data_IF_989707730537
#
_entry.id   IF_989707730537
#
_cell.length_a   1.000
_cell.length_b   1.000
_cell.length_c   1.000
_cell.angle_alpha   90.00
_cell.angle_beta   90.00
_cell.angle_gamma   90.00
#
_symmetry.space_group_name_H-M   'P 1'
#
loop_
_entity.id
_entity.type
_entity.pdbx_description
1 polymer ?
#
# COMPACT_ATOMS: atom_id res chain seq x y z
N UNK A 1 -8.03 7.31 -17.33
CA UNK A 1 -7.72 6.43 -17.99
C UNK A 1 -8.02 5.05 -17.66
N UNK A 2 -8.86 4.64 -18.80
CA UNK A 2 -9.45 3.28 -19.67
C UNK A 2 -8.77 2.32 -20.24
N UNK A 3 -8.54 1.17 -20.11
CA UNK A 3 -7.95 0.54 -20.88
C UNK A 3 -8.91 0.14 -22.23
N UNK A 4 -8.20 -0.81 -23.22
CA UNK A 4 -9.57 -1.00 -24.43
C UNK A 4 -9.81 -2.51 -23.88
N UNK A 5 -9.15 -3.43 -23.30
CA UNK A 5 -9.93 -4.52 -22.68
C UNK A 5 -9.95 -4.23 -21.60
N UNK A 6 -11.28 -4.70 -20.55
CA UNK A 6 -11.64 -4.36 -19.57
C UNK A 6 -10.84 -5.76 -18.93
N UNK A 7 -10.26 -5.44 -17.70
CA UNK A 7 -9.14 -5.51 -16.83
C UNK A 7 -9.65 -5.81 -15.62
N UNK A 8 -9.51 -6.43 -14.49
CA UNK A 8 -9.62 -6.37 -12.57
C UNK A 8 -9.05 -7.15 -11.76
N UNK A 9 -8.87 -6.62 -10.77
CA UNK A 9 -8.20 -7.78 -9.75
C UNK A 9 -8.53 -8.88 -9.57
N UNK A 10 -8.04 -9.85 -9.76
CA UNK A 10 -8.16 -11.55 -9.79
C UNK A 10 -8.19 -12.13 -8.34
N UNK A 11 -7.11 -11.58 -7.80
CA UNK A 11 -6.23 -12.23 -6.65
C UNK A 11 -5.93 -10.92 -5.93
N UNK A 12 -5.97 -11.05 -4.37
CA UNK A 12 -4.90 -9.84 -3.88
C UNK A 12 -4.13 -10.66 -2.71
N UNK A 13 -3.31 -10.27 -2.39
CA UNK A 13 -2.31 -10.79 -0.89
C UNK A 13 -1.92 -9.40 -0.05
N UNK A 14 -1.87 -9.52 1.01
CA UNK A 14 -1.72 -8.66 2.27
C UNK A 14 -0.45 -9.32 3.03
N UNK A 15 0.65 -8.76 4.05
CA UNK A 15 1.11 -9.21 4.94
C UNK A 15 1.67 -8.10 5.66
N UNK A 16 1.30 -8.26 7.16
CA UNK A 16 1.79 -7.16 8.23
C UNK A 16 2.69 -8.00 9.54
N UNK A 17 3.72 -8.01 8.89
CA UNK A 17 4.90 -8.74 10.49
C UNK A 17 4.21 -8.86 11.49
N UNK A 18 4.43 -9.12 12.66
CA UNK A 18 4.12 -9.83 13.74
C UNK A 18 4.09 -8.67 14.89
N UNK A 19 5.73 -8.03 14.98
CA UNK A 19 5.80 -7.54 16.06
C UNK A 19 5.78 -5.88 16.24
N UNK A 20 4.90 -5.45 17.27
CA UNK A 20 4.37 -3.90 17.88
C UNK A 20 5.29 -3.55 18.38
N UNK A 21 5.26 -1.93 18.27
CA UNK A 21 5.96 -1.36 19.26
C UNK A 21 4.68 -0.40 19.95
N UNK A 22 4.75 -0.18 20.79
CA UNK A 22 3.57 0.94 21.16
C UNK A 22 4.39 2.57 21.00
N UNK A 23 3.74 3.53 20.97
CA UNK A 23 4.21 4.73 20.94
C UNK A 23 4.45 5.24 22.01
N UNK A 24 3.57 4.48 23.25
CA UNK A 24 4.18 5.16 24.58
C UNK A 24 5.54 4.61 24.76
N UNK A 25 5.90 3.79 24.46
CA UNK A 25 7.13 3.21 24.51
C UNK A 25 8.27 3.99 23.88
N UNK A 26 7.93 4.49 22.65
CA UNK A 26 8.82 5.48 22.11
C UNK A 26 8.93 6.73 22.41
N UNK A 27 7.84 7.02 22.97
CA UNK A 27 8.13 8.59 23.62
C UNK A 27 8.65 8.30 25.07
N UNK A 28 8.37 7.04 26.05
CA UNK A 28 9.04 7.30 26.95
C UNK A 28 10.87 7.41 27.05
N UNK A 29 11.48 6.82 26.30
CA UNK A 29 12.79 6.48 25.64
C UNK A 29 12.95 7.82 25.34
N UNK A 30 12.60 8.53 24.84
CA UNK A 30 13.10 10.02 24.21
C UNK A 30 12.52 11.39 25.21
N UNK A 31 11.82 10.80 26.39
CA UNK A 31 11.58 11.98 27.32
C UNK A 31 9.68 12.89 26.87
N UNK A 32 9.39 12.12 25.81
CA UNK A 32 7.97 12.95 25.41
C UNK A 32 7.06 12.58 25.97
N UNK A 33 5.47 13.27 25.82
CA UNK A 33 4.42 12.94 26.89
C UNK A 33 4.07 11.70 25.78
N UNK A 34 3.34 10.56 26.50
CA UNK A 34 2.55 9.22 26.33
C UNK A 34 1.15 9.53 25.75
N UNK A 35 0.90 10.59 26.21
CA UNK A 35 -0.63 10.93 26.13
C UNK A 35 -0.41 11.89 24.60
N UNK A 36 0.42 11.90 24.18
CA UNK A 36 0.32 13.08 22.64
C UNK A 36 0.76 12.21 21.48
N UNK A 37 0.93 10.80 21.83
CA UNK A 37 1.59 10.21 20.65
C UNK A 37 0.35 10.12 19.55
N UNK A 38 0.71 9.76 17.99
CA UNK A 38 -0.27 10.09 17.06
C UNK A 38 -1.14 8.70 16.20
N UNK A 39 -0.29 7.70 16.93
CA UNK A 39 -1.09 6.61 16.78
C UNK A 39 -0.98 5.61 17.79
N UNK A 40 -1.39 4.73 18.06
CA UNK A 40 -1.15 3.29 19.52
C UNK A 40 0.19 2.79 19.38
N UNK A 41 -0.07 1.74 18.04
CA UNK A 41 1.14 1.55 18.01
C UNK A 41 1.86 0.93 16.75
N UNK A 42 3.01 0.98 15.89
CA UNK A 42 3.20 0.30 15.00
C UNK A 42 3.71 -1.04 14.37
N UNK A 43 3.76 -1.33 13.18
CA UNK A 43 4.48 -2.84 13.00
C UNK A 43 5.70 -2.45 12.87
N UNK A 44 6.54 -3.69 13.23
CA UNK A 44 8.09 -3.58 13.25
C UNK A 44 8.11 -5.40 12.73
N UNK A 45 8.91 -4.88 11.66
CA UNK A 45 9.65 -6.75 11.05
C UNK A 45 10.83 -7.10 12.32
N UNK A 46 10.64 -8.58 11.89
CA UNK A 46 11.37 -9.57 12.37
C UNK A 46 13.07 -9.03 12.21
N UNK A 47 13.88 -9.99 12.70
CA UNK A 47 15.15 -9.51 12.43
C UNK A 47 15.92 -10.16 11.10
N UNK A 48 15.02 -11.26 10.72
CA UNK A 48 14.86 -11.34 9.45
C UNK A 48 13.96 -11.38 8.18
N UNK A 49 12.99 -10.41 8.50
CA UNK A 49 12.03 -10.16 7.69
C UNK A 49 12.53 -8.47 7.19
N UNK A 50 12.70 -8.61 5.93
CA UNK A 50 12.67 -6.80 5.14
C UNK A 50 11.72 -7.22 3.91
N UNK A 51 11.72 -6.05 3.13
CA UNK A 51 10.75 -5.85 2.26
C UNK A 51 10.54 -7.09 1.21
N UNK A 52 11.58 -7.73 0.80
CA UNK A 52 11.47 -9.12 0.10
C UNK A 52 10.64 -9.78 0.74
N UNK A 53 10.94 -10.84 1.47
CA UNK A 53 9.95 -11.54 2.72
C UNK A 53 8.82 -10.83 2.67
N UNK A 54 8.22 -9.76 3.15
CA UNK A 54 7.12 -9.48 2.86
C UNK A 54 6.33 -9.58 1.53
N UNK A 55 7.54 -9.28 0.32
CA UNK A 55 6.98 -9.07 -0.86
C UNK A 55 6.25 -10.59 -1.33
N UNK A 56 7.42 -11.69 -0.95
CA UNK A 56 6.82 -12.59 -1.15
C UNK A 56 5.53 -13.68 -0.62
N UNK A 57 5.59 -13.12 0.74
CA UNK A 57 3.97 -13.92 1.57
C UNK A 57 3.10 -12.74 0.68
N UNK A 58 2.90 -11.77 -0.12
CA UNK A 58 2.10 -10.83 -0.49
C UNK A 58 1.97 -11.63 -1.51
N UNK A 59 2.53 -11.82 -2.44
CA UNK A 59 2.70 -12.60 -4.11
C UNK A 59 1.79 -14.09 -3.83
N UNK A 60 2.27 -14.97 -2.87
CA UNK A 60 1.79 -16.17 -2.68
C UNK A 60 0.06 -15.99 -2.30
N UNK A 61 -0.11 -15.22 -1.14
CA UNK A 61 -1.23 -14.81 -0.67
C UNK A 61 -2.29 -14.37 -2.07
N UNK A 62 -1.65 -13.53 -3.00
CA UNK A 62 -2.33 -12.99 -4.21
C UNK A 62 -2.46 -14.42 -5.24
N UNK A 63 -1.85 -15.28 -5.35
CA UNK A 63 -1.80 -16.52 -6.26
C UNK A 63 -2.42 -17.26 -5.72
N UNK A 64 -3.00 -17.57 -4.54
CA UNK A 64 -3.55 -18.64 -3.98
C UNK A 64 -5.05 -17.59 -4.32
N UNK A 65 -5.41 -16.81 -3.51
CA UNK A 65 -6.72 -16.17 -3.63
C UNK A 65 -7.13 -16.30 -5.77
N UNK A 66 -5.82 -16.01 -6.14
CA UNK A 66 -6.65 -15.86 -7.83
C UNK A 66 -6.56 -16.94 -8.12
N UNK A 67 -5.77 -18.15 -7.40
CA UNK A 67 -6.28 -19.79 -7.99
C UNK A 67 -5.68 -20.10 -9.43
N UNK A 68 -4.50 -19.43 -9.76
CA UNK A 68 -3.87 -19.06 -11.16
C UNK A 68 -2.65 -20.26 -10.78
N UNK A 69 -2.23 -20.55 -11.72
CA UNK A 69 -0.20 -21.26 -12.25
C UNK A 69 0.17 -19.30 -12.14
N UNK A 70 1.34 -19.99 -11.42
CA UNK A 70 2.44 -18.60 -11.09
C UNK A 70 2.66 -18.25 -12.46
N UNK A 71 3.36 -19.53 -13.61
CA UNK A 71 3.77 -19.47 -14.87
C UNK A 71 3.22 -18.49 -15.48
N UNK A 72 1.84 -18.39 -15.51
CA UNK A 72 1.18 -17.44 -16.39
C UNK A 72 1.42 -16.00 -16.21
N UNK A 73 1.91 -15.36 -14.76
CA UNK A 73 2.37 -14.29 -14.85
C UNK A 73 3.46 -14.02 -15.63
N UNK A 74 2.70 -12.68 -16.76
CA UNK A 74 4.12 -11.65 -17.31
C UNK A 74 5.13 -11.06 -16.83
N UNK A 75 3.97 -10.33 -15.66
CA UNK A 75 5.06 -9.39 -15.10
C UNK A 75 5.17 -9.55 -13.40
N UNK A 76 6.28 -9.20 -12.64
CA UNK A 76 6.06 -9.03 -11.11
C UNK A 76 6.66 -7.46 -11.14
N UNK A 77 5.66 -6.96 -10.51
CA UNK A 77 6.40 -5.63 -10.37
C UNK A 77 6.49 -5.20 -8.87
N UNK A 78 7.86 -4.53 -8.20
CA UNK A 78 7.21 -4.48 -6.81
C UNK A 78 8.13 -3.10 -6.72
N UNK A 79 6.60 -1.79 -5.93
CA UNK A 79 6.95 -0.17 -5.38
C UNK A 79 7.54 -0.43 -4.31
N UNK A 80 8.96 -0.13 -3.67
CA UNK A 80 9.11 0.27 -2.54
C UNK A 80 10.43 1.18 -2.32
N UNK A 81 10.50 1.99 -1.30
CA UNK A 81 11.37 2.98 -0.89
C UNK A 81 12.53 2.30 0.18
N UNK A 82 12.41 0.94 0.56
CA UNK A 82 12.98 -0.01 1.24
C UNK A 82 13.87 -0.69 0.98
N UNK A 83 14.23 -1.06 -0.51
CA UNK A 83 14.82 -2.65 -0.98
C UNK A 83 16.07 -2.98 -0.80
N UNK A 84 16.15 -3.85 -0.01
CA UNK A 84 17.05 -4.58 0.54
C UNK A 84 18.58 -3.87 0.19
N UNK A 85 18.61 -4.24 -1.97
CA UNK A 85 19.61 -3.65 -2.43
C UNK A 85 19.43 -2.66 -3.11
N UNK A 86 20.62 -1.87 -3.60
CA UNK A 86 20.62 -0.60 -4.30
C UNK A 86 20.18 -0.84 -5.16
N UNK A 87 21.22 -2.04 -6.13
CA UNK A 87 20.78 -2.39 -7.68
C UNK A 87 20.90 -3.84 -8.02
N UNK A 88 20.31 -4.71 -6.94
CA UNK A 88 19.23 -5.82 -7.51
C UNK A 88 18.28 -5.96 -6.79
N UNK A 89 17.40 -6.14 -8.48
CA UNK A 89 15.67 -6.00 -8.21
C UNK A 89 14.84 -7.08 -7.03
N UNK A 90 14.12 -6.78 -6.42
CA UNK A 90 13.31 -7.22 -5.32
C UNK A 90 12.46 -7.90 -5.97
N UNK A 91 11.71 -7.68 -7.19
CA UNK A 91 11.02 -7.93 -7.91
C UNK A 91 11.61 -9.74 -8.45
N UNK A 92 12.64 -9.61 -9.08
CA UNK A 92 13.55 -10.87 -9.37
C UNK A 92 13.63 -12.04 -8.54
N UNK A 93 13.94 -11.61 -7.31
CA UNK A 93 13.84 -12.41 -6.00
C UNK A 93 12.38 -13.19 -5.81
N UNK A 94 11.22 -12.27 -5.50
CA UNK A 94 10.00 -11.89 -5.96
C UNK A 94 9.30 -13.45 -6.62
N UNK A 95 9.67 -13.07 -7.86
CA UNK A 95 9.76 -13.85 -9.09
C UNK A 95 9.91 -14.94 -9.32
N UNK A 96 11.57 -15.35 -8.60
CA UNK A 96 12.08 -16.72 -8.53
C UNK A 96 11.28 -17.77 -7.22
N UNK A 97 10.66 -16.82 -6.25
CA UNK A 97 10.44 -17.33 -4.82
C UNK A 97 8.96 -18.23 -5.02
N UNK A 98 8.34 -17.14 -6.11
CA UNK A 98 7.17 -17.99 -6.74
C UNK A 98 6.65 -18.81 -7.87
N UNK A 99 7.96 -19.33 -8.43
CA UNK A 99 7.93 -20.23 -9.59
C UNK A 99 7.41 -19.36 -10.66
N UNK A 100 7.28 -17.94 -10.73
CA UNK A 100 7.13 -17.12 -11.82
C UNK A 100 7.67 -16.99 -13.08
N UNK A 101 9.11 -17.54 -12.82
CA UNK A 101 10.27 -17.69 -13.88
C UNK A 101 10.22 -18.49 -14.94
N UNK A 102 11.01 -18.16 -15.98
CA UNK A 102 11.80 -17.23 -16.41
C UNK A 102 10.82 -16.61 -17.36
N UNK A 103 10.08 -16.83 -17.73
CA UNK A 103 9.49 -15.73 -18.99
C UNK A 103 8.21 -15.21 -18.21
N UNK A 104 9.02 -14.25 -17.44
CA UNK A 104 8.04 -12.96 -16.79
C UNK A 104 9.44 -11.18 -16.82
N UNK A 105 8.02 -10.49 -16.86
CA UNK A 105 8.81 -9.32 -16.61
C UNK A 105 9.17 -9.13 -15.11
N UNK A 106 10.52 -8.30 -14.86
CA UNK A 106 10.58 -7.85 -13.23
C UNK A 106 11.23 -6.68 -13.55
N UNK A 107 10.57 -5.97 -12.38
CA UNK A 107 11.23 -4.43 -12.06
C UNK A 107 10.94 -4.03 -10.71
N UNK A 108 11.71 -3.21 -9.87
CA UNK A 108 11.22 -2.51 -8.77
C UNK A 108 11.37 -0.66 -9.40
N UNK A 109 10.46 -0.45 -8.82
CA UNK A 109 9.35 0.79 -8.71
C UNK A 109 9.86 1.65 -7.61
N UNK A 110 9.84 2.90 -8.10
CA UNK A 110 10.40 3.97 -7.14
C UNK A 110 9.67 5.19 -7.31
N UNK A 111 8.41 5.49 -6.16
CA UNK A 111 8.10 7.12 -6.28
C UNK A 111 7.64 7.43 -5.01
N UNK A 112 8.22 7.15 -3.52
CA UNK A 112 7.73 7.41 -2.61
C UNK A 112 6.69 6.15 -2.30
N UNK A 113 5.95 6.58 -1.26
CA UNK A 113 4.59 5.77 -1.16
C UNK A 113 3.50 5.45 -2.26
N UNK A 114 3.85 5.96 -3.35
CA UNK A 114 3.33 6.12 -4.31
C UNK A 114 3.72 4.59 -5.59
N UNK A 115 4.87 4.24 -5.24
CA UNK A 115 5.45 2.93 -5.73
C UNK A 115 4.67 2.25 -5.91
N UNK A 116 3.91 1.68 -5.39
CA UNK A 116 3.21 0.22 -5.13
C UNK A 116 1.83 0.49 -6.09
N UNK A 117 1.25 1.57 -6.51
CA UNK A 117 0.06 1.82 -7.08
C UNK A 117 0.64 2.51 -8.50
N UNK A 118 1.88 2.30 -8.64
CA UNK A 118 2.44 2.71 -9.81
C UNK A 118 2.28 1.36 -10.57
N UNK A 119 2.63 0.49 -10.02
CA UNK A 119 3.13 -1.17 -10.41
C UNK A 119 1.81 -1.33 -10.89
N UNK A 120 0.65 -0.66 -10.13
CA UNK A 120 -1.08 -1.46 -10.06
C UNK A 120 -1.34 -0.78 -12.11
N UNK A 121 -0.74 0.69 -12.11
CA UNK A 121 -1.28 1.62 -13.48
C UNK A 121 -0.46 0.94 -14.28
N UNK A 122 0.55 0.27 -14.57
CA UNK A 122 1.29 -0.66 -15.46
C UNK A 122 0.54 -1.76 -15.78
N UNK A 123 0.34 -2.81 -14.45
CA UNK A 123 -0.60 -3.89 -14.56
C UNK A 123 -1.84 -3.72 -15.42
N UNK A 124 -2.59 -2.58 -15.24
CA UNK A 124 -3.69 -2.45 -15.73
C UNK A 124 -3.37 -2.20 -17.25
N UNK A 125 -2.10 -1.34 -17.54
CA UNK A 125 -2.34 -0.94 -19.05
C UNK A 125 -1.37 -2.57 -19.89
N UNK A 126 -0.66 -3.30 -18.92
CA UNK A 126 -0.24 -4.28 -19.75
C UNK A 126 -0.68 -5.59 -20.10
N UNK A 127 -2.23 -5.57 -18.71
CA UNK A 127 -3.07 -6.97 -19.31
C UNK A 127 -4.23 -6.09 -20.29
N UNK A 128 -4.55 -4.81 -20.13
CA UNK A 128 -5.78 -4.20 -21.25
C UNK A 128 -4.93 -3.93 -22.77
N UNK A 129 -3.64 -3.99 -23.14
CA UNK A 129 -3.24 -3.87 -24.03
C UNK A 129 -3.27 -5.54 -24.69
N UNK A 130 -3.09 -6.62 -24.33
CA UNK A 130 -3.16 -7.88 -24.17
C UNK A 130 -1.69 -8.90 -24.42
N UNK A 131 -0.75 -7.51 -24.27
CA UNK A 131 0.47 -8.14 -23.81
C UNK A 131 0.56 -9.10 -23.12
N UNK A 132 -0.06 -8.90 -22.08
CA UNK A 132 0.13 -10.34 -20.66
C UNK A 132 -1.19 -10.84 -20.64
N UNK A 133 -1.50 -12.30 -20.27
CA UNK A 133 -2.65 -13.01 -19.32
C UNK A 133 -3.27 -11.90 -18.44
N UNK A 134 -1.91 -12.01 -17.10
CA UNK A 134 -1.91 -11.64 -16.03
C UNK A 134 -0.71 -10.90 -15.32
N UNK A 135 -1.01 -9.97 -14.77
CA UNK A 135 0.65 -9.38 -14.22
C UNK A 135 0.41 -9.09 -12.54
N UNK A 136 1.48 -9.22 -11.90
CA UNK A 136 1.65 -9.15 -9.97
C UNK A 136 1.76 -7.53 -10.10
N UNK A 137 1.62 -6.41 -9.54
CA UNK A 137 1.99 -5.48 -8.46
C UNK A 137 2.03 -5.24 -7.28
N UNK A 138 2.97 -5.01 -6.74
CA UNK A 138 3.44 -4.88 -5.29
C UNK A 138 3.65 -4.06 -4.38
N UNK A 139 3.01 -3.56 -3.14
CA UNK A 139 3.69 -2.45 -2.75
C UNK A 139 3.73 -3.05 -1.00
N UNK A 140 5.28 -2.45 -1.32
CA UNK A 140 5.83 -2.91 0.34
C UNK A 140 6.95 -1.89 0.73
N UNK A 141 6.83 -1.55 1.97
CA UNK A 141 7.91 -1.17 2.64
C UNK A 141 8.41 -1.76 4.06
N UNK A 142 9.26 -1.58 4.55
CA UNK A 142 10.16 -1.62 6.18
C UNK A 142 10.23 -0.28 6.14
N UNK A 143 9.70 0.47 6.60
CA UNK A 143 10.03 2.42 6.52
C UNK A 143 10.72 2.45 7.72
N UNK A 144 11.40 4.08 7.70
CA UNK A 144 12.55 4.17 8.03
C UNK A 144 12.36 5.33 8.73
N UNK A 145 12.11 5.48 10.01
CA UNK A 145 11.87 7.17 10.53
C UNK A 145 12.94 7.31 11.50
N UNK A 146 14.02 8.67 11.72
CA UNK A 146 14.95 8.56 12.45
C UNK A 146 14.55 8.68 14.13
N UNK A 147 15.24 8.29 14.40
CA UNK A 147 15.48 8.11 16.32
C UNK A 147 15.01 9.57 16.67
N UNK A 148 14.05 9.74 17.72
CA UNK A 148 13.31 10.84 18.62
C UNK A 148 12.64 11.94 17.00
N UNK A 149 12.24 11.69 16.01
CA UNK A 149 11.54 12.20 14.58
C UNK A 149 9.98 11.71 15.05
N UNK A 150 9.68 12.90 14.39
CA UNK A 150 8.34 12.22 14.47
C UNK A 150 7.28 11.30 13.92
N UNK A 151 8.74 10.81 12.61
CA UNK A 151 7.74 9.91 11.49
C UNK A 151 8.05 8.50 12.52
N UNK A 152 9.33 8.15 13.47
CA UNK A 152 9.52 7.19 14.05
C UNK A 152 8.48 6.68 14.83
N UNK A 153 7.10 7.37 15.29
CA UNK A 153 5.97 6.71 15.64
C UNK A 153 5.16 6.48 14.40
N UNK A 154 5.35 6.30 13.13
CA UNK A 154 4.41 5.93 13.00
C UNK A 154 5.36 5.36 11.02
N UNK A 155 5.99 5.01 11.38
CA UNK A 155 7.09 4.29 9.91
C UNK A 155 6.80 3.18 10.10
N UNK A 156 6.29 1.93 9.57
CA UNK A 156 5.94 1.00 9.63
C UNK A 156 6.07 0.16 8.51
N UNK A 157 6.14 -1.30 8.79
CA UNK A 157 6.29 -2.57 7.68
C UNK A 157 4.88 -3.33 7.40
N UNK A 158 5.05 -3.64 6.30
CA UNK A 158 3.92 -4.51 5.52
C UNK A 158 3.79 -4.03 4.31
N UNK A 159 2.54 -4.42 3.80
CA UNK A 159 2.39 -4.50 2.26
C UNK A 159 1.21 -5.04 1.41
N UNK A 160 0.95 -4.47 0.82
CA UNK A 160 -0.27 -5.28 -0.24
C UNK A 160 -0.06 -5.36 -1.84
N UNK A 161 -0.03 -6.37 -2.44
CA UNK A 161 -0.36 -6.72 -3.62
C UNK A 161 -1.46 -7.54 -4.63
N UNK A 162 -1.06 -7.69 -5.94
CA UNK A 162 -2.44 -7.27 -6.75
C UNK A 162 -2.52 -8.25 -8.66
N UNK A 163 -2.69 -9.29 -8.50
CA UNK A 163 -2.81 -9.65 -9.94
C UNK A 163 -3.95 -9.48 -10.08
N UNK A 164 -3.66 -8.46 -12.04
CA UNK A 164 -4.71 -8.18 -12.54
C UNK A 164 -4.75 -8.84 -13.76
N UNK A 165 -5.92 -9.34 -14.19
CA UNK A 165 -6.00 -9.92 -15.42
C UNK A 165 -7.27 -9.76 -16.19
N UNK A 166 -8.17 -10.46 -16.85
CA UNK A 166 -9.44 -10.37 -17.48
C UNK A 166 -10.42 -9.18 -16.47
N UNK A 167 -11.11 -9.10 -17.09
CA UNK A 167 -12.38 -8.75 -15.77
C UNK A 167 -13.41 -9.46 -15.88
N UNK A 168 -13.60 -10.72 -16.73
CA UNK A 168 -14.58 -11.74 -16.68
C UNK A 168 -13.67 -12.51 -15.73
N UNK A 169 -12.97 -12.58 -14.61
CA UNK A 169 -12.47 -13.60 -14.24
C UNK A 169 -11.76 -12.51 -13.26
N UNK A 170 -12.52 -11.42 -13.07
CA UNK A 170 -11.55 -10.51 -11.48
C UNK A 170 -12.90 -10.57 -10.32
N UNK A 171 -12.14 -10.26 -9.60
CA UNK A 171 -12.89 -10.39 -8.08
C UNK A 171 -13.38 -8.64 -7.79
N UNK A 172 -12.71 -7.63 -8.49
CA UNK A 172 -13.17 -6.57 -8.54
C UNK A 172 -12.56 -5.92 -10.04
N UNK A 173 -13.86 -5.37 -10.79
CA UNK A 173 -13.32 -4.55 -11.95
C UNK A 173 -13.02 -3.53 -11.54
N UNK A 174 -11.67 -3.29 -12.30
CA UNK A 174 -11.09 -1.61 -12.58
C UNK A 174 -11.74 -0.84 -13.29
N UNK A 175 -12.97 0.38 -13.27
CA UNK A 175 -13.91 1.24 -14.12
C UNK A 175 -13.22 2.23 -14.86
N UNK A 176 -11.60 3.02 -14.07
CA UNK A 176 -10.71 3.83 -14.44
C UNK A 176 -9.41 4.05 -13.87
N UNK A 177 -8.64 4.48 -14.15
CA UNK A 177 -7.93 5.18 -12.87
C UNK A 177 -7.33 6.35 -13.59
N UNK A 178 -6.76 7.41 -12.57
CA UNK A 178 -6.28 8.81 -12.67
C UNK A 178 -4.57 8.96 -11.99
N UNK A 179 -3.94 9.51 -12.23
CA UNK A 179 -2.93 10.12 -12.27
C UNK A 179 -2.37 11.67 -12.06
N UNK A 180 -2.14 11.71 -10.82
CA UNK A 180 -1.72 13.80 -10.81
C UNK A 180 -0.55 13.61 -9.81
N UNK A 181 0.86 14.61 -10.57
CA UNK A 181 1.97 14.65 -10.41
C UNK A 181 2.55 15.82 -11.10
N UNK A 182 3.19 16.18 -9.83
CA UNK A 182 3.96 17.76 -9.99
C UNK A 182 5.36 17.26 -8.72
N UNK A 183 6.28 18.53 -9.37
CA UNK A 183 7.70 18.37 -8.70
C UNK A 183 7.32 19.14 -7.38
N UNK A 184 7.08 18.39 -6.19
CA UNK A 184 7.12 18.97 -4.92
C UNK A 184 8.18 18.57 -3.76
N UNK A 185 9.07 19.47 -3.33
CA UNK A 185 9.80 18.92 -2.61
C UNK A 185 9.61 18.74 -1.15
N UNK A 186 8.67 17.83 -1.32
CA UNK A 186 8.26 17.47 0.44
C UNK A 186 8.42 16.58 0.96
N UNK A 187 9.03 15.74 1.22
CA UNK A 187 9.69 14.39 1.83
C UNK A 187 10.62 13.88 0.54
N UNK A 188 11.71 13.34 1.21
CA UNK A 188 12.69 12.56 -0.14
C UNK A 188 13.81 12.15 1.21
N UNK A 189 14.98 11.22 0.47
CA UNK A 189 16.39 10.69 1.24
C UNK A 189 16.87 10.51 0.16
N UNK A 190 17.94 11.50 0.00
CA UNK A 190 19.77 11.07 -0.56
C UNK A 190 20.00 9.76 -0.65
N UNK A 191 20.89 9.65 -1.22
CA UNK A 191 21.70 8.61 -1.44
C UNK A 191 22.48 8.74 -0.41
N UNK A 192 23.00 7.41 0.20
CA UNK A 192 23.36 7.02 1.46
C UNK A 192 22.98 7.78 2.80
N UNK A 193 21.80 8.88 2.65
CA UNK A 193 21.27 8.82 4.19
C UNK A 193 20.46 8.01 4.42
N UNK A 194 20.63 7.56 5.83
CA UNK A 194 20.05 6.49 6.41
C UNK A 194 18.91 6.69 6.96
N UNK A 195 18.25 8.07 6.80
CA UNK A 195 16.59 8.51 7.48
C UNK A 195 16.40 9.76 5.84
N UNK A 196 14.98 9.50 5.86
CA UNK A 196 14.56 10.93 4.55
C UNK A 196 14.38 12.08 6.04
N UNK A 197 14.00 12.95 4.72
CA UNK A 197 14.22 14.50 5.40
C UNK A 197 12.48 14.82 4.88
N UNK A 198 12.14 16.15 5.74
CA UNK A 198 10.62 16.39 4.89
C UNK A 198 10.60 18.03 5.63
N UNK A 199 9.74 18.40 4.28
CA UNK A 199 9.68 19.67 4.93
C UNK A 199 7.95 20.10 5.74
N UNK A 200 8.09 19.55 6.98
CA UNK A 200 7.06 19.50 8.19
C UNK A 200 5.83 19.89 7.90
N UNK A 201 5.33 20.52 7.89
CA UNK A 201 3.82 21.56 7.82
C UNK A 201 3.75 20.93 6.18
N UNK A 202 4.89 21.33 4.83
CA UNK A 202 4.74 21.43 3.83
C UNK A 202 4.28 20.24 3.33
N UNK A 203 4.01 18.90 3.99
CA UNK A 203 4.44 17.93 3.88
C UNK A 203 2.59 17.69 3.62
N UNK A 204 1.72 18.58 3.92
CA UNK A 204 -0.27 18.45 4.56
C UNK A 204 -0.39 18.93 3.04
N UNK A 205 -1.14 20.62 3.48
CA UNK A 205 -1.72 21.05 2.25
C UNK A 205 -1.08 21.64 0.75
N UNK A 206 0.30 21.83 0.53
CA UNK A 206 0.41 22.37 -0.47
C UNK A 206 0.88 20.50 -1.06
N UNK A 207 1.26 19.58 -0.48
CA UNK A 207 1.72 18.15 -1.08
C UNK A 207 0.63 17.22 -1.04
N UNK A 208 0.37 16.39 0.30
CA UNK A 208 -0.73 15.30 0.44
C UNK A 208 -2.12 15.73 -0.08
N UNK A 209 -2.31 17.13 0.80
CA UNK A 209 -3.81 17.15 0.65
C UNK A 209 -4.16 17.94 -1.21
N UNK A 210 -3.25 18.16 -2.35
CA UNK A 210 -3.34 18.99 -3.11
C UNK A 210 -3.09 17.77 -4.55
N UNK A 211 -2.26 16.59 -4.02
CA UNK A 211 -2.52 15.81 -4.95
C UNK A 211 -3.37 14.67 -4.94
N UNK A 212 -3.60 14.28 -3.74
CA UNK A 212 -5.23 13.48 -2.97
C UNK A 212 -6.16 14.01 -3.65
N UNK A 213 -6.61 15.10 -3.29
CA UNK A 213 -7.79 16.26 -4.19
C UNK A 213 -8.03 16.29 -5.53
N UNK A 214 -6.80 16.34 -6.09
CA UNK A 214 -6.88 16.68 -7.21
C UNK A 214 -6.94 15.20 -7.78
N UNK A 215 -6.19 14.39 -7.91
CA UNK A 215 -6.60 13.00 -8.29
C UNK A 215 -7.84 12.39 -8.26
N UNK A 216 -8.74 12.96 -6.86
CA UNK A 216 -9.72 12.46 -6.51
C UNK A 216 -11.00 12.67 -7.77
N UNK A 217 -10.95 13.84 -7.65
CA UNK A 217 -11.73 15.52 -8.12
C UNK A 217 -11.36 14.92 -9.84
N UNK A 218 -10.29 14.63 -10.21
CA UNK A 218 -10.23 14.37 -11.77
C UNK A 218 -10.88 13.11 -12.09
N UNK A 219 -10.97 11.86 -11.32
CA UNK A 219 -11.48 10.55 -11.39
C UNK A 219 -12.64 10.76 -10.99
N UNK A 220 -13.00 11.18 -10.28
CA UNK A 220 -14.92 11.45 -10.28
C UNK A 220 -15.59 12.08 -11.47
N UNK A 221 -14.82 13.69 -11.51
CA UNK A 221 -14.92 13.79 -13.15
C UNK A 221 -15.39 12.86 -14.05
N UNK A 222 -14.24 12.10 -14.58
CA UNK A 222 -13.83 11.26 -15.95
C UNK A 222 -15.12 10.45 -16.00
N UNK A 223 -15.85 9.81 -14.76
CA UNK A 223 -16.71 8.80 -14.55
C UNK A 223 -17.92 9.30 -14.26
N UNK A 224 -18.15 10.52 -14.24
CA UNK A 224 -19.35 11.01 -13.94
C UNK A 224 -20.10 10.80 -12.34
N UNK A 225 -18.75 10.57 -11.68
CA UNK A 225 -19.46 10.37 -10.27
C UNK A 225 -19.60 11.29 -9.08
N UNK A 226 -20.05 10.69 -7.97
CA UNK A 226 -19.83 11.48 -6.44
C UNK A 226 -19.36 10.24 -5.69
N UNK A 227 -19.46 11.04 -4.54
CA UNK A 227 -18.84 10.45 -3.19
C UNK A 227 -19.61 10.00 -2.67
N UNK A 228 -21.27 9.66 -3.00
CA UNK A 228 -22.29 8.86 -2.73
C UNK A 228 -22.58 7.64 -3.49
N UNK A 229 -22.25 7.58 -4.40
CA UNK A 229 -22.49 6.81 -5.63
C UNK A 229 -21.10 5.46 -5.43
N UNK A 230 -20.10 5.05 -3.86
CA UNK A 230 -19.16 4.35 -3.95
C UNK A 230 -19.66 4.10 -2.10
N UNK A 231 -19.58 2.61 -2.07
CA UNK A 231 -19.48 1.95 -0.95
C UNK A 231 -18.56 2.18 -0.16
N UNK A 232 -16.91 2.41 -0.60
CA UNK A 232 -15.57 2.61 0.61
C UNK A 232 -14.93 3.66 -0.33
N UNK A 233 -14.09 4.08 0.18
CA UNK A 233 -13.32 5.30 0.60
C UNK A 233 -11.67 4.77 0.85
N UNK A 234 -10.49 5.27 0.15
CA UNK A 234 -9.48 4.43 0.67
C UNK A 234 -8.27 5.91 0.50
N UNK A 235 -7.92 6.65 1.14
CA UNK A 235 -7.02 7.28 0.83
C UNK A 235 -5.30 6.90 1.42
N UNK A 236 -4.47 7.40 1.11
CA UNK A 236 -2.74 7.30 1.31
C UNK A 236 -2.80 7.69 3.16
N UNK A 237 -2.30 6.87 3.88
CA UNK A 237 -2.83 6.95 5.52
C UNK A 237 -1.24 6.85 6.22
N UNK A 238 -0.85 8.18 5.72
CA UNK A 238 0.24 8.52 6.93
C UNK A 238 0.18 8.74 8.32
N UNK A 239 -0.89 9.09 8.51
CA UNK A 239 -1.78 9.01 10.24
C UNK A 239 -3.06 9.28 10.15
N UNK A 240 -3.87 8.77 10.82
CA UNK A 240 -4.95 8.65 11.16
C UNK A 240 -6.16 9.81 10.51
N UNK A 241 -5.76 10.75 10.41
CA UNK A 241 -6.37 12.51 10.36
C UNK A 241 -6.23 12.82 9.19
N UNK A 242 -5.27 12.33 8.11
CA UNK A 242 -5.31 13.03 6.77
C UNK A 242 -6.10 11.85 5.68
N UNK A 243 -6.46 10.97 5.78
CA UNK A 243 -7.48 10.15 5.38
C UNK A 243 -8.85 10.92 5.44
N UNK A 244 -8.98 10.81 6.91
CA UNK A 244 -9.94 11.30 7.06
C UNK A 244 -10.74 12.81 7.09
N UNK A 245 -9.87 13.70 6.70
CA UNK A 245 -10.33 14.97 6.30
C UNK A 245 -10.17 15.12 4.71
N UNK A 246 -8.98 14.85 4.13
CA UNK A 246 -9.56 14.11 2.59
C UNK A 246 -10.96 13.58 2.91
N UNK A 247 -11.41 12.64 2.85
CA UNK A 247 -12.76 12.33 3.02
C UNK A 247 -13.60 13.73 2.95
N UNK A 248 -13.59 14.33 4.27
CA UNK A 248 -14.74 14.93 4.72
C UNK A 248 -14.76 16.43 3.41
N UNK A 249 -13.46 16.77 3.29
CA UNK A 249 -13.09 18.14 2.00
C UNK A 249 -14.02 17.32 0.88
N UNK A 250 -13.97 16.10 0.47
CA UNK A 250 -14.09 15.25 -0.95
C UNK A 250 -16.13 15.32 -0.73
N UNK A 251 -16.32 14.93 0.22
CA UNK A 251 -17.99 14.67 0.53
C UNK A 251 -18.21 13.10 1.31
N UNK A 252 -17.19 12.25 0.81
CA UNK A 252 -17.44 11.10 1.68
C UNK A 252 -17.69 10.66 3.01
N UNK A 253 -18.51 9.95 3.12
CA UNK A 253 -18.98 10.06 4.94
C UNK A 253 -18.40 8.92 5.66
N UNK A 254 -17.75 8.78 7.22
CA UNK A 254 -16.50 8.58 7.57
C UNK A 254 -16.48 7.50 7.41
N UNK A 255 -17.74 6.70 7.67
CA UNK A 255 -18.18 5.01 8.01
C UNK A 255 -17.48 4.57 6.54
N UNK A 256 -17.57 5.35 5.50
CA UNK A 256 -16.77 4.39 4.14
C UNK A 256 -15.74 4.60 4.22
N UNK A 257 -14.58 5.04 5.25
CA UNK A 257 -13.36 5.15 5.17
C UNK A 257 -12.73 4.11 6.28
N UNK A 258 -13.97 4.05 7.37
CA UNK A 258 -12.91 3.18 8.10
C UNK A 258 -12.67 1.98 8.23
N UNK A 259 -13.34 1.76 6.87
CA UNK A 259 -12.75 0.14 6.81
C UNK A 259 -11.66 -0.35 6.17
N UNK A 260 -10.74 0.64 5.47
CA UNK A 260 -9.44 1.03 5.04
C UNK A 260 -8.38 1.35 5.59
N UNK A 261 -9.41 1.95 6.78
CA UNK A 261 -8.52 2.64 7.83
C UNK A 261 -7.38 1.79 8.80
N UNK A 262 -6.01 1.00 7.96
CA UNK A 262 -5.06 0.36 8.82
C UNK A 262 -4.45 1.09 9.79
N UNK A 263 -3.93 2.04 9.04
CA UNK A 263 -2.66 2.99 9.87
C UNK A 263 -3.14 3.49 11.50
N UNK A 264 -3.54 2.92 12.11
CA UNK A 264 -4.24 3.32 13.66
C UNK A 264 -3.66 2.28 14.44
N UNK A 265 -3.75 1.28 13.62
CA UNK A 265 -3.19 -0.40 14.33
C UNK A 265 -1.84 -0.33 13.63
N UNK A 266 -1.27 0.03 12.75
CA UNK A 266 0.03 -0.67 12.16
C UNK A 266 1.18 0.49 12.02
N UNK A 267 0.61 1.66 11.67
CA UNK A 267 1.64 2.79 11.37
C UNK A 267 1.20 3.05 9.83
N UNK A 268 2.29 3.80 9.03
CA UNK A 268 2.37 3.85 7.96
C UNK A 268 3.40 2.93 6.79
N UNK A 269 2.46 1.93 5.95
CA UNK A 269 3.29 1.16 5.43
C UNK A 269 4.30 1.45 4.22
N UNK A 270 3.86 3.34 4.21
CA UNK A 270 4.71 3.69 2.91
C UNK A 270 3.78 3.09 1.53
N UNK A 271 4.08 2.57 0.83
CA UNK A 271 4.51 2.02 -0.79
C UNK A 271 3.25 0.89 -0.56
N UNK A 272 3.13 0.64 0.41
CA UNK A 272 1.88 -0.68 0.79
C UNK A 272 1.03 -0.09 1.83
N UNK A 273 0.33 1.78 1.91
CA UNK A 273 -0.48 1.81 2.97
C UNK A 273 -2.00 2.04 2.00
N UNK A 274 -1.50 2.38 1.54
CA UNK A 274 -3.04 2.70 0.08
C UNK A 274 -3.96 1.12 -0.15
N UNK A 275 -2.50 0.37 -0.48
CA UNK A 275 -3.11 -0.61 -0.70
C UNK A 275 -3.56 -2.07 0.59
N UNK A 276 -2.51 -1.98 1.11
CA UNK A 276 -3.19 -2.37 2.45
C UNK A 276 -5.15 -1.99 2.99
N UNK A 277 -5.26 -1.04 3.08
CA UNK A 277 -6.13 -0.31 2.83
C UNK A 277 -7.57 -0.76 2.08
N UNK A 278 -7.08 -0.60 0.56
CA UNK A 278 -7.64 -1.58 -0.33
C UNK A 278 -8.23 -3.25 0.33
N UNK A 279 -6.59 -3.65 0.42
CA UNK A 279 -7.07 -5.39 1.08
C UNK A 279 -7.76 -5.32 2.34
N UNK A 280 -8.03 -4.77 3.17
CA UNK A 280 -8.59 -5.08 4.45
C UNK A 280 -10.09 -4.58 3.60
N UNK A 281 -10.70 -3.64 2.68
CA UNK A 281 -11.96 -3.34 2.00
C UNK A 281 -12.07 -4.28 1.56
N UNK A 282 -11.02 -5.13 0.52
CA UNK A 282 -11.41 -6.56 0.08
C UNK A 282 -11.88 -7.63 0.72
N UNK A 283 -11.73 -7.77 1.88
CA UNK A 283 -12.06 -8.84 2.89
C UNK A 283 -13.11 -8.85 3.64
N UNK A 284 -14.11 -7.28 3.15
CA UNK A 284 -15.32 -6.95 3.88
C UNK A 284 -16.20 -6.99 2.58
N UNK A 285 -15.99 -6.70 1.43
CA UNK A 285 -17.07 -5.80 0.59
C UNK A 285 -17.54 -7.42 0.14
N UNK A 286 -18.52 -6.57 -0.82
CA UNK A 286 -19.63 -7.86 -1.69
C UNK A 286 -20.33 -7.12 -2.55
N UNK A 287 -20.11 -8.55 -3.66
CA UNK A 287 -20.40 -7.93 -4.92
C UNK A 287 -21.70 -6.98 -5.03
N UNK A 288 -21.18 -6.37 -6.19
CA UNK A 288 -21.59 -4.83 -6.66
C UNK A 288 -21.17 -3.61 -5.28
N UNK A 289 -20.57 -3.69 -4.52
CA UNK A 289 -19.64 -2.61 -3.91
C UNK A 289 -18.95 -1.89 -4.85
N UNK A 290 -18.98 -0.37 -4.58
CA UNK A 290 -18.04 0.58 -5.23
C UNK A 290 -16.90 0.95 -4.72
N UNK A 291 -15.75 0.77 -4.88
CA UNK A 291 -14.62 1.17 -3.92
C UNK A 291 -13.38 2.25 -4.74
N UNK A 292 -13.48 3.60 -3.80
CA UNK A 292 -12.85 4.62 -4.57
C UNK A 292 -11.13 4.69 -3.60
N UNK A 293 -10.27 4.54 -4.44
CA UNK A 293 -9.07 4.26 -3.74
C UNK A 293 -8.05 5.24 -4.13
N UNK A 294 -7.59 6.13 -3.59
CA UNK A 294 -6.14 7.51 -3.86
C UNK A 294 -4.94 6.66 -2.95
N UNK A 295 -3.85 6.56 -3.51
CA UNK A 295 -2.74 6.55 -2.75
C UNK A 295 -2.11 7.93 -3.29
N UNK A 296 -0.93 8.05 -2.37
CA UNK A 296 -0.26 9.63 -2.59
C UNK A 296 1.46 9.12 -2.13
N UNK A 297 2.40 10.01 -2.70
CA UNK A 297 3.80 9.58 -2.60
C UNK A 297 4.57 10.82 -2.49
N UNK A 298 5.20 11.16 -1.89
CA UNK A 298 6.37 12.39 -2.03
C UNK A 298 6.93 13.04 -3.23
N UNK A 299 7.08 13.95 -3.50
CA UNK A 299 8.08 14.51 -4.33
C UNK A 299 7.23 14.92 -5.62
N UNK A 300 5.95 14.89 -6.00
CA UNK A 300 5.00 14.14 -5.49
C UNK A 300 3.82 13.91 -6.36
N UNK A 301 2.94 13.08 -6.50
CA UNK A 301 1.81 12.28 -6.93
C UNK A 301 0.99 11.39 -6.34
N UNK A 302 -0.51 11.32 -6.63
CA UNK A 302 -1.23 10.71 -6.47
C UNK A 302 -1.91 9.79 -7.60
N UNK A 303 -2.43 8.19 -7.65
CA UNK A 303 -3.37 7.76 -8.71
C UNK A 303 -4.56 7.08 -7.73
N UNK A 304 -5.26 7.62 -8.66
CA UNK A 304 -7.13 7.27 -8.35
C UNK A 304 -7.34 6.17 -8.97
N UNK A 305 -8.19 5.10 -8.29
CA UNK A 305 -8.98 4.05 -9.04
C UNK A 305 -10.61 4.20 -8.32
N UNK A 306 -11.20 3.90 -9.23
CA UNK A 306 -12.74 3.63 -9.07
C UNK A 306 -12.68 1.40 -9.12
N UNK A 307 -13.47 1.23 -8.59
CA UNK A 307 -13.43 -0.70 -9.03
C UNK A 307 -15.12 -0.83 -8.35
N UNK A 308 -15.34 -2.04 -9.37
CA UNK A 308 -16.68 -2.40 -8.67
C UNK A 308 -16.37 -4.02 -8.48
N UNK A 309 -16.92 -4.56 -7.81
CA UNK A 309 -16.61 -5.64 -6.73
C UNK A 309 -17.64 -6.54 -7.68
N UNK A 310 -17.15 -8.16 -8.00
CA UNK A 310 -18.02 -8.64 -8.53
C UNK A 310 -18.30 -10.19 -7.68
N UNK A 311 -19.24 -11.00 -8.08
CA UNK A 311 -19.22 -12.24 -7.46
C UNK A 311 -18.24 -13.30 -6.83
N UNK A 312 -17.24 -13.25 -7.52
CA UNK A 312 -16.23 -13.97 -7.53
C UNK A 312 -15.34 -13.56 -6.13
N UNK A 313 -15.14 -12.43 -6.31
CA UNK A 313 -14.96 -11.66 -4.68
C UNK A 313 -15.15 -12.80 -3.41
N UNK A 314 -16.40 -13.38 -2.89
CA UNK A 314 -16.90 -14.25 -2.61
C UNK A 314 -16.13 -15.75 -2.26
N UNK A 315 -16.01 -16.28 -3.40
CA UNK A 315 -14.85 -17.36 -3.58
C UNK A 315 -13.77 -17.39 -2.45
N UNK A 316 -13.24 -16.66 -3.09
CA UNK A 316 -11.19 -16.17 -3.42
C UNK A 316 -11.18 -15.40 -1.64
N UNK A 317 -12.38 -14.67 -1.48
CA UNK A 317 -11.54 -13.87 -0.19
C UNK A 317 -11.16 -14.19 0.48
N UNK A 318 -11.53 -15.60 0.91
CA UNK A 318 -11.39 -16.58 2.29
C UNK A 318 -9.99 -17.38 2.51
N UNK A 319 -9.54 -17.42 0.78
CA UNK A 319 -8.51 -18.22 0.73
C UNK A 319 -7.25 -17.98 1.36
N UNK A 320 -6.76 -17.07 1.59
CA UNK A 320 -5.83 -16.88 2.16
C UNK A 320 -6.04 -15.44 3.16
N UNK A 321 -5.08 -15.54 4.37
CA UNK A 321 -5.35 -14.53 5.67
C UNK A 321 -5.78 -13.00 5.24
N UNK A 322 -6.39 -12.48 5.87
CA UNK A 322 -7.08 -11.24 5.70
C UNK A 322 -6.21 -10.60 6.42
N UNK A 323 -6.20 -8.80 6.34
CA UNK A 323 -5.83 -7.65 6.72
C UNK A 323 -6.14 -7.64 8.24
N UNK A 324 -7.37 -8.39 8.71
CA UNK A 324 -7.83 -8.50 10.11
C UNK A 324 -7.05 -9.50 10.93
N UNK A 325 -6.73 -10.09 10.13
CA UNK A 325 -5.63 -11.57 10.69
C UNK A 325 -4.34 -10.94 11.35
N UNK A 326 -3.80 -10.63 10.22
CA UNK A 326 -2.05 -9.87 10.04
C UNK A 326 -2.07 -8.69 11.57
N UNK A 327 -3.26 -8.14 11.62
CA UNK A 327 -2.95 -7.26 12.47
C UNK A 327 -3.14 -7.88 14.15
N UNK A 328 -4.38 -9.03 14.26
CA UNK A 328 -4.60 -9.96 15.74
C UNK A 328 -3.43 -10.46 16.08
N UNK A 329 -2.71 -11.07 15.38
CA UNK A 329 -1.57 -12.09 15.83
C UNK A 329 -0.41 -11.17 16.21
N UNK A 330 -0.54 -10.35 16.86
CA UNK A 330 0.53 -9.22 17.07
C UNK A 330 1.27 -9.17 18.16
N UNK A 331 2.82 -9.01 18.10
CA UNK A 331 3.74 -9.46 19.66
C UNK A 331 4.14 -8.60 19.57
N UNK A 332 4.05 -7.61 21.13
CA UNK A 332 4.56 -6.46 21.62
C UNK A 332 5.65 -6.74 22.04
N UNK A 333 6.61 -5.52 21.60
CA UNK A 333 8.05 -5.60 22.38
C UNK A 333 8.58 -4.30 22.70
N UNK A 334 9.55 -4.21 23.20
CA UNK A 334 9.96 -2.70 23.51
C UNK A 334 10.58 -1.96 22.37
N UNK A 335 11.33 -0.71 22.90
CA UNK A 335 11.93 0.00 22.44
C UNK A 335 13.42 -0.49 21.87
N UNK A 336 14.40 -0.82 22.96
CA UNK A 336 15.13 -2.10 23.09
C UNK A 336 15.33 -3.07 21.60
N UNK A 337 14.31 -3.78 22.18
CA UNK A 337 14.15 -5.01 20.91
C UNK A 337 13.80 -4.19 19.03
N UNK A 338 12.93 -3.32 19.52
CA UNK A 338 12.89 -2.39 18.39
C UNK A 338 14.44 -1.76 17.61
N UNK A 339 15.00 -1.16 18.29
CA UNK A 339 15.91 -0.38 18.05
C UNK A 339 16.94 -1.73 17.27
N UNK A 340 17.34 -3.09 17.71
CA UNK A 340 18.14 -4.09 17.62
C UNK A 340 17.46 -4.40 16.27
N UNK A 341 16.03 -4.79 16.09
CA UNK A 341 15.37 -5.17 14.61
C UNK A 341 15.78 -4.19 13.58
N UNK A 342 15.76 -3.12 14.02
CA UNK A 342 15.37 -1.50 12.86
C UNK A 342 17.29 -1.29 12.61
N UNK A 343 18.27 -2.01 13.15
CA UNK A 343 19.71 -1.59 13.24
C UNK A 343 19.33 -0.06 13.62
N UNK A 344 19.02 0.23 14.17
CA UNK A 344 19.74 1.46 14.90
C UNK A 344 20.63 2.03 15.91
N UNK A 345 21.17 0.93 16.72
CA UNK A 345 22.37 0.75 17.54
C UNK A 345 23.40 1.07 16.71
N UNK A 346 24.28 1.68 16.79
CA UNK A 346 25.47 1.71 16.24
C UNK A 346 26.47 0.94 16.99
N UNK A 347 27.06 -0.06 16.52
CA UNK A 347 28.31 -1.22 17.58
C UNK A 347 29.07 -0.52 17.45
#
# INVERSE_FOLDING_TARGET
MKPNKSVGIIGYGAYVPKYRIQNTEIARVWGNDPNLVPIREKSVPGADEDSVTIAIEIARNAIIRAGIDPSDLRAVWVGSESKPYAVKPTSTIVAEAIAATPFVNAADWEFACKAGSETIQACIAFVGSGMAKYALGIGVDTAQGAPSDALEYTAAAGGAGYIIGNAKESLAIIEASVSYVTDTPDFWRRQHEHYPKHGNRFTGEPSYFKHVLSSSKALMEELGTKPEDYNYAIFHQPNRKFPIEVAKILGFPKEKVLDGLVSPYIGNTYAGSALLGLAAVLDKAKEGDKIFCTSYGSGAGSDSFSLEVTDKLAERKGKAPSVKSYIERREEIDYARYARYRKKIRM
#
